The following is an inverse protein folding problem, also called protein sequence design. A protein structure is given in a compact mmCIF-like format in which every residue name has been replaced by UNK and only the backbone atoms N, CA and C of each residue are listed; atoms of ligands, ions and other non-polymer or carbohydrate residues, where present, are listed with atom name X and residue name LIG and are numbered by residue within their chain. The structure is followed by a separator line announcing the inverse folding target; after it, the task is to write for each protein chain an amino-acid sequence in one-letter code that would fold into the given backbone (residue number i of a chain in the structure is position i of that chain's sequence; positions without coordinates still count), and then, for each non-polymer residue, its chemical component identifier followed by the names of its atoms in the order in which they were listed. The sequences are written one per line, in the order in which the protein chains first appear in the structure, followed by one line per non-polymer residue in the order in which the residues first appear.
data_IF_273844073618
#
_entry.id   IF_273844073618
#
_cell.length_a   1.000
_cell.length_b   1.000
_cell.length_c   1.000
_cell.angle_alpha   90.00
_cell.angle_beta   90.00
_cell.angle_gamma   90.00
#
_symmetry.space_group_name_H-M   'P 1'
#
loop_
_entity.id
_entity.type
_entity.pdbx_description
1 polymer ?
#
# COMPACT_ATOMS: atom_id res chain seq x y z
N UNK A 1 22.52 -7.23 -19.94
CA UNK A 1 21.98 -6.22 -19.27
C UNK A 1 20.60 -5.88 -19.63
N UNK A 2 20.35 -5.09 -21.04
CA UNK A 2 19.42 -4.59 -21.84
C UNK A 2 17.98 -6.07 -21.77
N UNK A 3 18.57 -6.81 -22.06
CA UNK A 3 17.19 -7.93 -22.42
C UNK A 3 16.71 -8.11 -21.08
N UNK A 4 16.70 -8.15 -20.42
CA UNK A 4 16.70 -8.95 -18.96
C UNK A 4 15.25 -8.09 -18.28
N UNK A 5 15.37 -6.19 -18.31
CA UNK A 5 15.21 -4.84 -18.24
C UNK A 5 13.76 -5.15 -19.07
N UNK A 6 13.70 -5.41 -20.24
CA UNK A 6 12.74 -5.66 -21.13
C UNK A 6 11.47 -6.81 -20.61
N UNK A 7 12.40 -7.64 -20.61
CA UNK A 7 11.32 -9.12 -20.14
C UNK A 7 10.81 -8.71 -18.56
N UNK A 8 11.22 -8.24 -17.72
CA UNK A 8 10.34 -7.59 -16.81
C UNK A 8 9.35 -6.39 -16.99
N UNK A 9 9.97 -5.53 -17.03
CA UNK A 9 8.61 -4.63 -18.05
C UNK A 9 7.43 -5.13 -18.81
N UNK A 10 7.76 -6.01 -19.74
CA UNK A 10 6.65 -7.01 -20.50
C UNK A 10 5.84 -7.81 -19.38
N UNK A 11 6.52 -8.39 -18.22
CA UNK A 11 5.87 -9.17 -17.43
C UNK A 11 4.73 -7.86 -16.24
N UNK A 12 5.36 -6.80 -16.39
CA UNK A 12 4.17 -6.10 -15.21
C UNK A 12 3.56 -4.69 -15.88
N UNK A 13 3.81 -5.05 -17.50
CA UNK A 13 2.80 -4.70 -18.67
C UNK A 13 1.18 -5.67 -18.60
N UNK A 14 1.88 -7.02 -18.22
CA UNK A 14 0.79 -7.83 -18.57
C UNK A 14 0.13 -8.37 -17.33
N UNK A 15 0.70 -8.35 -16.38
CA UNK A 15 0.26 -7.92 -15.04
C UNK A 15 -0.74 -7.12 -14.86
N UNK A 16 -0.55 -5.47 -15.38
CA UNK A 16 -1.46 -4.37 -15.51
C UNK A 16 -2.66 -4.49 -15.93
N UNK A 17 -2.55 -5.02 -17.78
CA UNK A 17 -3.14 -5.02 -18.37
C UNK A 17 -4.46 -6.57 -17.57
N UNK A 18 -3.55 -7.63 -17.25
CA UNK A 18 -4.44 -8.45 -16.60
C UNK A 18 -5.87 -7.50 -15.81
N UNK A 19 -5.19 -7.19 -14.30
CA UNK A 19 -5.67 -6.56 -13.56
C UNK A 19 -7.19 -5.89 -14.27
N UNK A 20 -6.53 -5.11 -15.45
CA UNK A 20 -7.49 -3.95 -16.13
C UNK A 20 -8.57 -5.05 -16.77
N UNK A 21 -8.18 -5.96 -17.45
CA UNK A 21 -8.90 -6.41 -18.49
C UNK A 21 -10.24 -7.28 -16.69
N UNK A 22 -9.96 -8.21 -16.08
CA UNK A 22 -10.97 -8.67 -15.07
C UNK A 22 -11.64 -7.03 -14.39
N UNK A 23 -10.46 -6.04 -13.75
CA UNK A 23 -11.70 -5.36 -12.97
C UNK A 23 -13.15 -4.46 -14.05
N UNK A 24 -12.44 -4.24 -15.36
CA UNK A 24 -13.53 -3.92 -16.25
C UNK A 24 -14.33 -5.02 -16.36
N UNK A 25 -14.35 -6.25 -16.73
CA UNK A 25 -15.08 -7.43 -17.05
C UNK A 25 -15.91 -7.83 -15.65
N UNK A 26 -15.06 -7.97 -14.82
CA UNK A 26 -16.04 -7.73 -13.13
C UNK A 26 -16.88 -6.62 -13.01
N UNK A 27 -16.52 -5.00 -12.84
CA UNK A 27 -17.77 -4.42 -13.05
C UNK A 27 -19.29 -4.46 -14.00
N UNK A 28 -18.95 -4.68 -15.39
CA UNK A 28 -19.73 -4.80 -16.07
C UNK A 28 -20.45 -6.34 -15.85
N UNK A 29 -20.02 -7.87 -15.24
CA UNK A 29 -20.81 -8.66 -14.75
C UNK A 29 -21.13 -8.54 -13.92
N UNK A 30 -20.78 -7.86 -12.73
CA UNK A 30 -21.57 -7.56 -11.55
C UNK A 30 -22.44 -6.62 -11.27
N UNK A 31 -22.40 -5.72 -12.77
CA UNK A 31 -24.05 -4.92 -12.32
C UNK A 31 -25.10 -5.86 -13.16
N UNK A 32 -25.07 -6.83 -14.42
CA UNK A 32 -25.90 -7.71 -14.87
C UNK A 32 -25.97 -8.88 -13.70
N UNK A 33 -25.01 -9.10 -13.07
CA UNK A 33 -25.65 -10.39 -12.17
C UNK A 33 -26.62 -9.37 -10.98
N UNK A 34 -26.43 -8.09 -10.58
CA UNK A 34 -27.27 -8.04 -9.46
C UNK A 34 -25.58 -7.91 -8.16
N UNK A 35 -24.81 -8.39 -8.73
CA UNK A 35 -23.93 -9.13 -7.64
C UNK A 35 -23.24 -7.36 -6.50
N UNK A 36 -23.41 -7.00 -5.52
CA UNK A 36 -22.90 -5.89 -4.99
C UNK A 36 -21.14 -5.98 -4.81
N UNK A 37 -20.71 -7.70 -4.49
CA UNK A 37 -19.41 -8.42 -4.12
C UNK A 37 -19.13 -8.34 -5.21
N UNK A 38 -19.37 -8.43 -6.54
CA UNK A 38 -18.75 -8.47 -7.70
C UNK A 38 -18.14 -7.24 -7.86
N UNK A 39 -19.33 -6.19 -7.99
CA UNK A 39 -18.74 -4.75 -8.23
C UNK A 39 -17.95 -4.01 -7.30
N UNK A 40 -17.79 -4.90 -5.64
CA UNK A 40 -16.94 -3.98 -4.99
C UNK A 40 -15.69 -4.38 -5.17
N UNK A 41 -15.31 -5.99 -5.83
CA UNK A 41 -14.23 -6.60 -5.77
C UNK A 41 -13.46 -6.00 -7.27
N UNK A 42 -14.12 -5.79 -8.27
CA UNK A 42 -13.72 -5.03 -9.41
C UNK A 42 -13.52 -3.51 -9.43
N UNK A 43 -14.38 -3.20 -8.38
CA UNK A 43 -13.65 -1.34 -8.39
C UNK A 43 -12.80 -1.37 -7.60
N UNK A 44 -12.63 -2.39 -6.47
CA UNK A 44 -11.40 -2.16 -5.53
C UNK A 44 -9.77 -2.98 -6.60
N UNK A 45 -10.15 -3.85 -7.26
CA UNK A 45 -9.44 -3.88 -8.66
C UNK A 45 -8.40 -2.85 -9.44
N UNK A 46 -9.73 -1.94 -9.59
CA UNK A 46 -9.60 -0.80 -10.96
C UNK A 46 -8.61 0.15 -9.82
N UNK A 47 -9.23 0.70 -9.10
CA UNK A 47 -8.76 1.58 -7.99
C UNK A 47 -7.49 1.27 -7.51
N UNK A 48 -7.07 0.26 -7.23
CA UNK A 48 -5.60 -0.25 -7.05
C UNK A 48 -4.82 0.17 -7.94
N UNK A 49 -4.98 -0.31 -9.06
CA UNK A 49 -4.47 -0.33 -10.21
C UNK A 49 -4.23 1.12 -10.59
N UNK A 50 -4.80 2.39 -10.36
CA UNK A 50 -5.06 3.87 -10.25
C UNK A 50 -4.17 4.11 -9.67
N UNK A 51 -4.40 3.85 -8.39
CA UNK A 51 -3.55 4.05 -7.10
C UNK A 51 -2.15 3.53 -7.33
N UNK A 52 -1.72 2.15 -7.48
CA UNK A 52 -0.45 2.30 -7.95
C UNK A 52 0.45 3.11 -8.67
N UNK A 53 -0.41 3.68 -10.02
CA UNK A 53 0.05 4.75 -10.77
C UNK A 53 0.34 6.09 -9.65
N UNK A 54 0.00 6.42 -9.23
CA UNK A 54 -0.51 7.52 -8.54
C UNK A 54 0.45 7.34 -7.51
N UNK A 55 1.24 6.23 -6.89
CA UNK A 55 2.52 6.16 -6.30
C UNK A 55 3.59 6.04 -6.69
N UNK A 56 3.54 5.40 -8.18
CA UNK A 56 4.69 5.86 -9.09
C UNK A 56 5.06 6.99 -9.30
N UNK A 57 4.01 8.19 -9.57
CA UNK A 57 4.04 9.53 -9.51
C UNK A 57 4.95 10.30 -8.50
N UNK A 58 3.85 9.85 -7.49
CA UNK A 58 4.79 10.40 -6.35
C UNK A 58 6.03 10.22 -5.85
N UNK A 59 6.83 9.29 -5.87
CA UNK A 59 8.21 8.39 -6.12
C UNK A 59 9.08 9.03 -6.81
N UNK A 60 8.54 9.45 -7.84
CA UNK A 60 9.27 10.13 -8.76
C UNK A 60 9.14 11.52 -8.47
N UNK A 61 8.18 12.33 -8.44
CA UNK A 61 8.36 13.33 -7.80
C UNK A 61 8.75 13.86 -6.45
N UNK A 62 8.78 12.98 -5.43
CA UNK A 62 9.55 12.75 -3.96
C UNK A 62 11.30 13.34 -4.01
N UNK A 63 11.87 11.98 -5.38
CA UNK A 63 12.95 12.29 -5.86
C UNK A 63 13.63 13.14 -6.59
N UNK A 64 13.04 14.67 -6.58
CA UNK A 64 13.36 15.75 -7.62
C UNK A 64 14.33 16.31 -6.26
N UNK A 65 15.46 16.65 -6.89
CA UNK A 65 16.71 17.06 -5.99
C UNK A 65 15.00 18.95 -5.32
N UNK A 66 15.91 19.32 -3.83
CA UNK A 66 15.74 20.98 -3.67
C UNK A 66 15.68 21.78 -4.28
N UNK A 67 14.55 22.58 -4.64
CA UNK A 67 15.04 24.26 -5.32
C UNK A 67 14.05 25.09 -4.67
N UNK A 68 14.49 26.40 -5.28
CA UNK A 68 14.54 27.74 -4.04
C UNK A 68 13.06 27.60 -3.91
N UNK A 69 11.71 27.07 -4.30
CA UNK A 69 10.73 26.70 -4.51
C UNK A 69 10.23 25.37 -3.22
N UNK A 70 11.19 24.49 -2.81
CA UNK A 70 10.87 23.38 -2.66
C UNK A 70 12.61 23.36 -1.37
N UNK A 71 13.31 24.11 -0.76
CA UNK A 71 14.35 23.89 -0.08
C UNK A 71 14.49 22.66 0.94
N UNK A 72 13.67 21.92 0.96
CA UNK A 72 13.69 20.43 1.87
C UNK A 72 13.36 19.46 0.85
N UNK A 73 12.97 19.63 -0.30
CA UNK A 73 13.07 18.88 -1.05
C UNK A 73 11.44 18.31 -1.29
N UNK A 74 10.45 17.59 -1.78
CA UNK A 74 9.48 16.83 -1.63
C UNK A 74 9.29 16.30 -0.68
N UNK A 75 9.44 15.91 0.50
CA UNK A 75 9.91 14.98 1.16
C UNK A 75 8.05 14.12 1.52
N UNK A 76 6.93 15.39 1.26
CA UNK A 76 5.94 14.80 2.32
C UNK A 76 4.87 14.31 1.08
N UNK A 77 5.60 14.54 -0.04
CA UNK A 77 4.58 14.03 -1.21
C UNK A 77 4.48 12.38 -1.36
N UNK A 78 4.77 11.63 -0.84
CA UNK A 78 4.88 10.14 -0.92
C UNK A 78 3.86 10.14 0.46
N UNK A 79 4.21 10.65 1.59
CA UNK A 79 3.16 9.88 2.81
C UNK A 79 1.69 11.01 2.58
N UNK A 80 1.43 11.38 1.73
CA UNK A 80 0.11 12.47 1.19
C UNK A 80 -0.36 11.57 -0.24
N UNK A 81 0.28 10.97 -0.57
CA UNK A 81 0.07 9.66 -1.89
C UNK A 81 -0.84 8.28 -1.14
N UNK A 82 0.15 7.93 -0.01
CA UNK A 82 -0.49 7.26 1.02
C UNK A 82 -1.83 7.67 1.51
N UNK A 83 -1.68 8.88 1.55
CA UNK A 83 -2.87 9.56 3.06
C UNK A 83 -4.49 9.13 1.52
N UNK A 84 -4.08 10.02 0.29
CA UNK A 84 -4.83 9.97 -0.73
C UNK A 84 -5.34 8.44 -1.21
N UNK A 85 -4.83 7.21 -1.14
CA UNK A 85 -5.21 5.92 -1.59
C UNK A 85 -5.88 5.49 -0.28
N UNK A 86 -5.33 5.83 1.32
CA UNK A 86 -5.93 5.25 2.53
C UNK A 86 -7.85 5.62 2.40
N UNK A 87 -7.84 6.65 1.93
CA UNK A 87 -9.15 7.59 2.19
C UNK A 87 -10.22 6.76 1.10
N UNK A 88 -9.64 6.85 -0.44
CA UNK A 88 -10.37 6.43 -1.26
C UNK A 88 -10.91 5.05 -1.33
N UNK A 89 -9.47 4.50 -0.76
CA UNK A 89 -9.67 2.41 -0.65
C UNK A 89 -10.93 2.72 0.59
N UNK A 90 -10.74 3.44 1.63
CA UNK A 90 -11.74 3.37 2.91
C UNK A 90 -12.98 3.72 2.51
N UNK A 91 -12.86 4.87 1.66
CA UNK A 91 -14.26 5.24 1.31
C UNK A 91 -15.65 4.25 0.09
N UNK A 92 -14.55 3.27 -0.76
CA UNK A 92 -15.07 2.27 -1.21
C UNK A 92 -15.55 1.25 -0.08
N UNK A 93 -15.03 0.99 0.76
CA UNK A 93 -15.02 -0.45 1.68
C UNK A 93 -16.32 0.65 2.47
N UNK A 94 -16.37 1.35 2.77
CA UNK A 94 -17.74 1.98 3.56
C UNK A 94 -18.95 2.14 2.88
N UNK A 95 -18.71 2.64 1.40
CA UNK A 95 -19.76 3.02 0.48
C UNK A 95 -20.76 1.19 0.43
N UNK A 96 -19.55 0.01 0.01
CA UNK A 96 -19.63 -0.84 -0.51
C UNK A 96 -20.57 -1.53 1.11
N UNK A 97 -20.06 -1.10 2.17
CA UNK A 97 -20.77 -1.95 3.61
C UNK A 97 -21.89 -1.29 3.47
N UNK A 98 -22.04 -0.01 3.34
CA UNK A 98 -23.71 0.69 3.82
C UNK A 98 -24.52 0.40 2.65
N UNK A 99 -24.02 0.24 1.56
CA UNK A 99 -24.84 -0.51 0.25
C UNK A 99 -25.67 -1.91 0.75
N UNK A 100 -24.57 -2.90 1.32
CA UNK A 100 -24.89 -3.84 1.55
C UNK A 100 -25.92 -4.12 3.00
N UNK A 101 -25.62 -3.38 3.98
CA UNK A 101 -26.79 -2.95 5.07
C UNK A 101 -27.89 -2.51 4.73
N UNK A 102 -28.19 -1.73 3.63
CA UNK A 102 -29.30 -1.46 3.29
C UNK A 102 -30.09 -2.46 2.59
N UNK A 103 -28.82 -3.05 1.79
CA UNK A 103 -29.91 -4.79 0.93
C UNK A 103 -30.09 -5.36 2.14
N UNK A 104 -29.57 -5.56 3.45
CA UNK A 104 -30.12 -6.69 4.03
C UNK A 104 -31.18 -6.39 4.46
N UNK A 105 -31.59 -5.01 5.29
CA UNK A 105 -32.44 -4.27 6.01
C UNK A 105 -33.39 -4.43 5.02
N UNK A 106 -33.32 -4.29 3.42
CA UNK A 106 -34.58 -4.61 2.44
C UNK A 106 -34.96 -6.02 2.19
N UNK A 107 -34.27 -6.87 2.93
CA UNK A 107 -35.04 -8.46 2.72
C UNK A 107 -34.20 -8.92 1.66
N UNK A 108 -32.60 -8.66 1.72
CA UNK A 108 -31.73 -8.94 0.83
C UNK A 108 -31.27 -8.53 -0.64
N UNK A 109 -30.91 -8.91 -1.52
CA UNK A 109 -30.59 -8.94 -2.49
C UNK A 109 -30.93 -9.69 -3.50
N UNK A 110 -31.30 -10.00 -5.13
CA UNK A 110 -31.47 -11.11 -6.17
C UNK A 110 -30.54 -11.11 -6.77
N UNK A 111 -29.64 -11.97 -6.91
CA UNK A 111 -28.23 -12.13 -7.38
C UNK A 111 -28.35 -13.09 -8.59
N UNK A 112 -28.03 -13.05 -9.50
CA UNK A 112 -28.02 -13.83 -10.81
C UNK A 112 -26.91 -15.24 -10.48
N UNK A 113 -27.50 -15.61 -9.79
CA UNK A 113 -26.03 -16.75 -8.72
C UNK A 113 -25.49 -17.76 -10.02
N UNK A 114 -25.46 -18.01 -11.20
CA UNK A 114 -25.26 -18.32 -12.51
C UNK A 114 -23.85 -17.82 -13.03
N UNK A 115 -24.70 -16.22 -13.24
CA UNK A 115 -23.88 -15.50 -13.63
C UNK A 115 -22.55 -15.07 -13.03
N UNK A 116 -22.92 -14.92 -11.77
CA UNK A 116 -21.93 -14.90 -10.37
C UNK A 116 -21.10 -15.95 -10.13
N UNK A 117 -21.14 -17.44 -10.42
CA UNK A 117 -20.30 -18.37 -10.26
C UNK A 117 -19.22 -18.64 -11.09
N UNK A 118 -20.07 -18.16 -12.74
CA UNK A 118 -19.42 -18.40 -14.50
C UNK A 118 -17.84 -17.13 -13.90
N UNK A 119 -18.18 -15.73 -13.66
CA UNK A 119 -17.39 -14.69 -13.51
C UNK A 119 -16.60 -15.56 -12.45
N UNK A 120 -17.12 -15.29 -11.14
CA UNK A 120 -16.00 -15.82 -10.03
C UNK A 120 -15.32 -17.17 -10.21
N UNK A 121 -15.34 -17.87 -11.18
CA UNK A 121 -14.43 -19.13 -11.63
C UNK A 121 -13.36 -18.81 -12.49
N UNK A 122 -13.80 -17.71 -13.00
CA UNK A 122 -13.34 -17.74 -14.41
C UNK A 122 -12.18 -16.61 -13.49
N UNK A 123 -12.54 -15.58 -12.55
CA UNK A 123 -11.80 -14.80 -11.84
C UNK A 123 -11.16 -15.65 -11.18
N UNK A 124 -11.24 -16.14 -10.17
CA UNK A 124 -10.13 -17.36 -9.93
C UNK A 124 -9.20 -18.03 -10.57
N UNK A 125 -9.37 -18.54 -11.98
CA UNK A 125 -8.80 -19.23 -12.62
C UNK A 125 -7.83 -18.44 -13.54
N UNK A 126 -8.40 -17.08 -13.84
CA UNK A 126 -7.39 -16.11 -14.59
C UNK A 126 -6.89 -15.20 -13.27
N UNK A 127 -6.84 -15.49 -12.34
CA UNK A 127 -5.54 -14.61 -10.91
C UNK A 127 -4.73 -15.97 -10.70
N UNK A 128 -5.27 -17.11 -10.61
CA UNK A 128 -4.35 -17.95 -10.46
C UNK A 128 -3.27 -18.40 -11.93
N UNK A 129 -3.69 -17.73 -12.84
CA UNK A 129 -3.19 -17.98 -14.01
C UNK A 129 -1.75 -16.82 -14.85
N UNK A 130 -2.41 -15.91 -13.79
CA UNK A 130 -1.96 -14.71 -14.10
C UNK A 130 -0.73 -14.96 -12.87
N UNK A 131 -1.15 -14.96 -11.68
CA UNK A 131 -0.36 -15.61 -10.66
C UNK A 131 1.35 -16.68 -11.41
N UNK A 132 0.51 -17.38 -11.91
CA UNK A 132 1.53 -18.08 -11.84
C UNK A 132 2.67 -17.91 -13.18
N UNK A 133 2.34 -17.18 -14.10
CA UNK A 133 3.01 -16.42 -15.33
C UNK A 133 4.01 -15.32 -14.43
N UNK A 134 3.74 -14.89 -13.49
CA UNK A 134 4.34 -13.67 -12.54
C UNK A 134 5.38 -14.47 -12.01
N UNK A 135 5.17 -15.49 -11.21
CA UNK A 135 6.09 -17.05 -10.65
C UNK A 135 6.98 -17.02 -11.23
N UNK A 136 6.30 -17.13 -12.80
CA UNK A 136 7.62 -18.57 -13.06
C UNK A 136 8.61 -16.67 -13.57
N UNK A 137 8.24 -15.66 -13.97
CA UNK A 137 9.23 -14.79 -14.50
C UNK A 137 10.58 -14.16 -13.28
N UNK A 138 9.21 -14.53 -11.73
CA UNK A 138 10.37 -13.74 -10.72
C UNK A 138 11.36 -14.97 -10.52
N UNK A 139 11.25 -16.55 -10.68
CA UNK A 139 12.22 -17.45 -11.29
C UNK A 139 13.26 -16.99 -11.19
N UNK A 140 13.27 -16.46 -12.76
CA UNK A 140 14.47 -15.85 -13.46
C UNK A 140 14.89 -14.74 -13.29
N UNK A 141 14.15 -13.66 -12.56
CA UNK A 141 14.75 -12.48 -12.45
C UNK A 141 13.76 -12.11 -10.66
N UNK A 142 14.90 -12.64 -9.59
CA UNK A 142 14.22 -12.22 -8.55
C UNK A 142 14.73 -10.90 -8.21
N UNK A 143 13.28 -10.14 -8.37
CA UNK A 143 12.97 -8.55 -8.43
C UNK A 143 12.89 -8.15 -7.32
N UNK A 144 12.29 -7.16 -6.28
CA UNK A 144 11.75 -6.24 -4.86
C UNK A 144 10.31 -6.20 -6.11
N UNK A 145 10.36 -6.14 -7.09
CA UNK A 145 8.82 -5.39 -7.71
C UNK A 145 8.21 -6.76 -7.87
N UNK A 146 9.02 -7.53 -8.52
CA UNK A 146 8.17 -8.91 -8.64
C UNK A 146 7.84 -10.06 -7.72
N UNK A 147 8.56 -9.95 -6.50
CA UNK A 147 8.25 -10.48 -5.61
C UNK A 147 6.82 -9.77 -5.22
N UNK A 148 6.45 -8.43 -5.37
CA UNK A 148 5.65 -7.54 -4.75
C UNK A 148 4.23 -7.54 -5.65
N UNK A 149 4.47 -8.15 -7.01
CA UNK A 149 3.33 -8.36 -7.48
C UNK A 149 3.04 -9.95 -7.38
N UNK A 150 3.83 -10.48 -7.42
CA UNK A 150 3.57 -12.55 -7.01
C UNK A 150 2.54 -11.94 -5.31
N UNK A 151 3.38 -11.47 -4.16
CA UNK A 151 2.46 -11.19 -3.14
C UNK A 151 0.83 -10.41 -3.37
N UNK A 152 1.01 -9.64 -4.29
CA UNK A 152 -0.33 -9.13 -4.80
C UNK A 152 -1.19 -10.10 -5.28
N UNK A 153 -0.86 -10.52 -6.45
CA UNK A 153 -2.02 -11.74 -7.36
C UNK A 153 -2.09 -13.03 -6.14
N UNK A 154 -1.34 -13.36 -5.55
CA UNK A 154 -1.35 -14.44 -4.38
C UNK A 154 -2.62 -13.42 -3.31
N UNK A 155 -2.53 -12.75 -2.81
CA UNK A 155 -3.93 -12.23 -2.13
C UNK A 155 -5.31 -12.27 -2.67
N UNK A 156 -4.88 -11.37 -3.77
CA UNK A 156 -6.39 -11.31 -5.52
C UNK A 156 -6.66 -12.70 -5.24
N UNK A 157 -5.74 -13.57 -5.78
CA UNK A 157 -6.30 -15.22 -6.17
C UNK A 157 -7.28 -16.38 -4.45
N UNK A 158 -6.68 -15.47 -3.37
CA UNK A 158 -6.88 -15.82 -2.17
C UNK A 158 -8.09 -15.53 -2.05
N UNK A 159 -8.37 -14.47 -2.27
CA UNK A 159 -10.13 -13.44 -2.46
C UNK A 159 -10.77 -13.94 -3.60
N UNK A 160 -10.31 -13.63 -4.56
CA UNK A 160 -11.52 -14.50 -5.60
C UNK A 160 -11.63 -15.96 -5.28
N UNK A 161 -11.09 -16.74 -4.83
CA UNK A 161 -11.43 -17.79 -4.01
C UNK A 161 -12.41 -17.94 -3.59
N UNK A 162 -12.40 -17.23 -2.63
CA UNK A 162 -13.22 -17.13 -0.74
C UNK A 162 -14.39 -16.73 -1.60
N UNK A 163 -14.58 -15.50 -2.69
CA UNK A 163 -15.98 -14.97 -3.17
C UNK A 163 -16.47 -16.30 -4.18
N UNK A 164 -15.93 -16.91 -4.90
CA UNK A 164 -16.52 -18.13 -4.97
C UNK A 164 -16.85 -19.44 -4.44
N UNK A 165 -16.19 -19.16 -3.75
CA UNK A 165 -16.63 -20.45 -2.15
C UNK A 165 -18.11 -19.77 -1.69
N UNK A 166 -18.24 -18.10 -1.59
CA UNK A 166 -19.64 -17.69 -1.25
C UNK A 166 -20.91 -17.87 -1.65
N UNK A 167 -20.40 -17.97 -3.53
CA UNK A 167 -21.44 -18.11 -4.15
C UNK A 167 -21.85 -19.43 -4.22
N UNK A 168 -20.77 -20.44 -4.23
CA UNK A 168 -21.12 -21.67 -4.25
C UNK A 168 -21.83 -21.98 -3.08
N UNK A 169 -21.84 -21.68 -1.74
CA UNK A 169 -22.53 -21.56 -1.02
C UNK A 169 -24.04 -21.08 -0.60
N UNK A 170 -23.97 -20.05 -1.42
CA UNK A 170 -25.49 -19.54 -1.75
C UNK A 170 -26.16 -20.25 -2.92
N UNK A 171 -25.58 -20.81 -3.82
CA UNK A 171 -26.10 -22.18 -4.72
C UNK A 171 -26.86 -22.88 -4.04
N UNK A 172 -26.30 -23.34 -3.04
CA UNK A 172 -26.51 -24.67 -2.42
C UNK A 172 -27.76 -24.11 -1.64
N UNK A 173 -27.29 -23.04 -0.82
CA UNK A 173 -28.31 -22.78 0.03
C UNK A 173 -29.78 -22.50 -0.97
N UNK A 174 -29.64 -22.41 -2.07
CA UNK A 174 -31.10 -21.54 -2.92
C UNK A 174 -31.58 -22.96 -3.11
N UNK A 175 -31.28 -24.02 -3.09
CA UNK A 175 -31.21 -25.58 -3.78
C UNK A 175 -31.75 -26.26 -2.10
N UNK A 176 -31.83 -25.44 -1.73
CA UNK A 176 -32.02 -25.99 -0.16
C UNK A 176 -33.62 -25.70 0.33
N UNK A 177 -34.22 -26.32 0.92
CA UNK A 177 -35.42 -26.20 1.72
C UNK A 177 -35.38 -24.68 2.58
N UNK A 178 -34.01 -23.99 2.40
CA UNK A 178 -33.89 -22.45 3.00
C UNK A 178 -33.34 -21.93 2.05
N UNK A 179 -33.53 -21.66 0.84
CA UNK A 179 -33.39 -21.21 -0.83
C UNK A 179 -33.97 -19.76 -0.24
N UNK A 180 -35.35 -19.36 0.51
CA UNK A 180 -35.40 -17.89 0.81
C UNK A 180 -34.47 -16.88 1.03
N UNK A 181 -33.17 -18.07 2.40
CA UNK A 181 -31.99 -17.06 2.81
C UNK A 181 -30.94 -16.78 1.53
N UNK A 182 -30.74 -17.38 0.47
CA UNK A 182 -29.83 -17.02 -0.44
C UNK A 182 -29.51 -15.71 -0.80
N UNK A 183 -31.00 -14.76 -0.28
CA UNK A 183 -30.76 -13.37 -1.20
C UNK A 183 -30.13 -12.57 -0.01
N UNK A 184 -29.42 -13.51 0.96
CA UNK A 184 -28.89 -12.66 2.01
C UNK A 184 -27.08 -12.81 2.09
N UNK A 185 -26.86 -13.94 0.87
CA UNK A 185 -25.42 -14.11 0.72
C UNK A 185 -24.85 -13.12 0.26
N UNK A 186 -24.91 -12.60 -0.92
CA UNK A 186 -23.85 -11.52 -1.71
C UNK A 186 -24.02 -10.33 -0.73
N UNK A 187 -24.46 -9.33 0.06
CA UNK A 187 -24.59 -8.75 0.75
C UNK A 187 -23.77 -9.19 2.19
N UNK A 188 -24.23 -10.35 2.42
CA UNK A 188 -23.55 -10.63 3.98
C UNK A 188 -21.82 -10.73 3.44
N UNK A 189 -21.55 -11.57 2.53
CA UNK A 189 -20.00 -11.52 1.93
C UNK A 189 -19.07 -10.26 1.49
N UNK A 190 -20.47 -9.23 1.04
CA UNK A 190 -19.49 -7.99 1.37
C UNK A 190 -19.15 -7.56 2.70
N UNK A 191 -19.95 -7.60 3.72
CA UNK A 191 -19.94 -6.91 5.15
C UNK A 191 -18.93 -7.72 5.94
N UNK A 192 -18.59 -8.97 5.83
CA UNK A 192 -17.66 -10.03 5.82
C UNK A 192 -16.39 -9.44 5.23
N UNK A 193 -16.19 -9.01 3.76
CA UNK A 193 -15.11 -9.17 3.08
C UNK A 193 -14.82 -7.42 3.26
N UNK A 194 -15.32 -6.31 3.08
CA UNK A 194 -15.02 -5.02 3.36
C UNK A 194 -14.44 -4.79 4.65
N UNK A 195 -15.80 -5.42 5.47
CA UNK A 195 -15.30 -5.17 6.75
C UNK A 195 -13.90 -5.37 7.96
N UNK A 196 -13.17 -6.61 6.83
CA UNK A 196 -11.84 -7.18 7.09
C UNK A 196 -11.27 -6.22 6.36
N UNK A 197 -10.90 -5.92 5.27
CA UNK A 197 -10.64 -5.04 4.32
C UNK A 197 -10.32 -3.65 4.81
N UNK A 198 -11.19 -3.09 5.64
CA UNK A 198 -11.31 -1.44 6.16
C UNK A 198 -10.23 -1.70 6.98
N UNK A 199 -9.62 -2.72 7.42
CA UNK A 199 -8.26 -2.74 8.27
C UNK A 199 -7.34 -1.91 7.70
N UNK A 200 -7.25 -2.39 6.42
CA UNK A 200 -6.12 -1.69 5.89
C UNK A 200 -5.88 -0.50 5.43
N UNK A 201 -7.23 0.16 4.91
CA UNK A 201 -7.01 1.76 4.70
C UNK A 201 -6.97 2.74 6.14
N UNK A 202 -7.57 2.35 7.15
CA UNK A 202 -7.19 3.00 8.04
C UNK A 202 -6.13 2.57 9.19
N UNK A 203 -4.93 1.99 8.70
CA UNK A 203 -3.85 1.99 9.32
C UNK A 203 -3.19 2.65 7.88
N UNK A 204 -3.77 2.87 6.70
CA UNK A 204 -2.53 3.48 6.20
C UNK A 204 -2.58 5.15 6.24
N UNK A 205 -4.01 5.25 6.75
CA UNK A 205 -4.39 7.17 6.83
C UNK A 205 -3.85 7.19 7.90
N UNK A 206 -3.57 6.44 9.27
CA UNK A 206 -3.21 6.61 10.22
C UNK A 206 -1.13 6.98 10.43
N UNK A 207 -0.70 6.27 9.86
CA UNK A 207 0.08 6.14 8.94
C UNK A 207 1.02 7.30 8.58
N UNK A 208 0.62 7.40 7.47
CA UNK A 208 0.16 8.56 6.25
C UNK A 208 0.26 10.24 7.35
N UNK A 209 -0.97 10.50 7.98
CA UNK A 209 -1.17 11.44 9.33
C UNK A 209 0.19 11.73 10.33
N UNK A 210 0.52 10.39 10.87
CA UNK A 210 2.23 10.44 11.86
C UNK A 210 2.79 10.90 10.78
N UNK A 211 3.16 11.02 9.67
CA UNK A 211 3.98 10.91 8.73
C UNK A 211 4.20 12.40 8.35
N UNK A 212 3.06 12.88 8.10
CA UNK A 212 2.81 14.22 7.94
C UNK A 212 3.32 15.21 8.86
N UNK A 213 2.96 14.73 10.13
CA UNK A 213 3.16 15.64 11.36
C UNK A 213 4.18 15.27 11.86
N UNK A 214 5.09 14.89 11.40
CA UNK A 214 6.61 14.31 11.52
C UNK A 214 6.62 13.54 13.28
N UNK A 215 5.78 12.64 13.13
CA UNK A 215 5.98 11.60 14.28
C UNK A 215 7.15 10.83 14.15
N UNK A 216 7.22 10.02 15.09
CA UNK A 216 8.46 9.56 15.64
C UNK A 216 8.46 8.29 14.66
N UNK A 217 9.71 7.80 14.05
CA UNK A 217 10.39 6.54 13.54
C UNK A 217 9.57 5.71 14.14
N UNK A 218 10.15 4.39 13.46
CA UNK A 218 9.83 3.33 14.09
C UNK A 218 10.74 3.19 15.38
N UNK A 219 10.05 2.38 16.81
CA UNK A 219 10.60 2.32 17.90
C UNK A 219 12.18 1.55 18.11
N UNK A 220 11.93 0.52 17.20
CA UNK A 220 13.67 0.25 16.40
C UNK A 220 14.28 1.06 16.09
N UNK A 221 13.81 1.55 14.59
CA UNK A 221 14.87 2.43 14.03
C UNK A 221 15.40 3.23 15.16
N UNK A 222 14.33 3.95 15.57
CA UNK A 222 14.98 4.91 16.38
C UNK A 222 16.16 5.07 17.66
N UNK A 223 15.65 3.25 18.25
CA UNK A 223 16.87 2.71 19.19
C UNK A 223 18.04 2.99 18.83
N UNK A 224 18.11 2.60 17.31
CA UNK A 224 19.40 2.37 16.60
C UNK A 224 20.07 3.47 16.50
N UNK A 225 19.39 4.66 16.15
CA UNK A 225 19.76 6.06 15.37
C UNK A 225 20.01 6.56 17.06
N UNK A 226 19.38 6.31 17.90
CA UNK A 226 19.99 6.89 19.46
C UNK A 226 20.94 6.13 19.92
N UNK A 227 21.62 4.41 19.82
CA UNK A 227 22.34 3.92 20.19
C UNK A 227 23.99 4.53 19.55
N UNK A 228 23.89 4.90 18.13
CA UNK A 228 25.16 5.58 17.62
C UNK A 228 24.86 6.96 17.68
N UNK A 229 24.34 7.98 17.81
CA UNK A 229 24.65 8.97 18.22
C UNK A 229 25.11 9.03 19.67
N UNK A 230 24.86 8.51 20.67
CA UNK A 230 25.41 8.07 22.00
C UNK A 230 26.71 7.20 22.32
N UNK A 231 26.98 6.75 21.38
CA UNK A 231 28.63 6.12 20.74
C UNK A 231 29.10 6.92 20.34
N UNK A 232 28.53 8.00 19.53
CA UNK A 232 29.69 9.38 19.55
C UNK A 232 29.72 10.06 20.19
N UNK A 233 28.89 10.35 21.38
CA UNK A 233 29.57 11.54 22.42
C UNK A 233 29.68 10.91 23.61
N UNK A 234 30.35 10.05 24.18
CA UNK A 234 30.60 9.27 25.59
C UNK A 234 30.53 10.12 26.50
N UNK A 235 30.87 12.00 26.26
CA UNK A 235 31.70 12.29 27.24
C UNK A 235 30.29 13.12 27.90
N UNK A 236 29.20 12.85 27.81
CA UNK A 236 28.23 13.78 27.73
C UNK A 236 27.11 12.91 28.96
N UNK A 237 27.64 12.65 29.79
CA UNK A 237 27.25 12.18 31.02
C UNK A 237 25.72 12.42 31.23
N UNK A 238 24.46 11.78 30.94
CA UNK A 238 22.97 12.27 30.94
C UNK A 238 23.02 12.85 29.85
N UNK A 239 23.27 12.35 28.39
CA UNK A 239 22.54 12.82 27.25
C UNK A 239 21.30 14.09 27.19
N UNK A 240 21.81 15.55 27.39
CA UNK A 240 20.98 16.35 28.06
C UNK A 240 20.15 16.58 26.55
N UNK A 241 20.46 17.05 25.79
CA UNK A 241 19.57 17.05 24.47
C UNK A 241 18.43 15.83 23.94
N UNK A 242 17.65 15.63 23.55
CA UNK A 242 17.23 14.39 22.80
C UNK A 242 16.92 14.09 21.52
N UNK A 243 17.76 13.06 21.27
CA UNK A 243 17.91 12.51 19.98
C UNK A 243 16.58 12.44 19.11
N UNK A 244 16.00 13.88 18.09
CA UNK A 244 14.43 13.49 17.39
C UNK A 244 14.94 13.03 16.06
N UNK A 245 14.06 11.54 16.25
CA UNK A 245 14.34 10.51 15.26
C UNK A 245 12.89 11.03 14.73
N UNK A 246 12.24 11.53 13.29
CA UNK A 246 10.98 11.35 12.49
C UNK A 246 11.66 10.65 10.92
N UNK A 247 10.34 10.13 10.76
CA UNK A 247 9.94 9.57 9.45
C UNK A 247 9.04 10.35 8.43
N UNK A 248 9.68 10.60 7.57
CA UNK A 248 8.69 11.07 6.12
C UNK A 248 8.80 10.60 4.99
N UNK A 249 7.39 9.62 4.44
CA UNK A 249 8.37 8.77 3.23
C UNK A 249 9.34 7.65 3.51
N UNK A 250 10.07 8.08 2.76
CA UNK A 250 11.11 7.55 2.36
C UNK A 250 12.45 7.95 3.25
N UNK A 251 12.44 8.77 4.15
CA UNK A 251 13.05 9.82 4.50
C UNK A 251 13.11 9.58 5.85
N UNK A 252 14.19 9.18 6.63
CA UNK A 252 14.62 9.45 8.06
C UNK A 252 15.27 10.55 8.62
N UNK A 253 14.76 11.77 9.26
CA UNK A 253 15.10 13.03 9.74
C UNK A 253 15.44 12.84 11.38
N UNK A 254 16.72 13.28 11.26
CA UNK A 254 17.74 12.70 12.52
C UNK A 254 17.82 14.25 13.09
N UNK A 255 17.43 14.82 14.19
CA UNK A 255 17.85 16.13 14.78
C UNK A 255 18.92 15.84 15.87
N UNK A 256 20.12 16.26 15.88
CA UNK A 256 21.10 16.22 16.91
C UNK A 256 21.38 17.70 17.40
N UNK A 257 21.55 18.52 18.37
CA UNK A 257 22.37 19.25 18.88
C UNK A 257 23.80 19.50 18.26
N UNK A 258 24.68 18.62 18.21
CA UNK A 258 25.82 18.87 18.23
C UNK A 258 25.92 18.08 16.40
N UNK A 259 27.44 18.69 16.34
CA UNK A 259 27.91 18.37 15.05
C UNK A 259 28.00 16.69 15.27
N UNK A 260 28.02 15.84 14.30
CA UNK A 260 28.12 14.57 14.44
C UNK A 260 29.65 14.17 13.94
N UNK A 261 30.46 13.21 14.36
CA UNK A 261 31.58 12.82 13.93
C UNK A 261 31.04 12.15 12.49
N UNK A 262 31.74 12.06 11.07
CA UNK A 262 31.80 11.66 10.06
C UNK A 262 31.39 9.86 10.07
N UNK A 263 32.08 9.25 10.79
CA UNK A 263 31.77 8.08 11.72
C UNK A 263 30.51 7.67 11.58
N UNK A 264 30.21 8.49 12.60
CA UNK A 264 28.53 8.25 12.96
C UNK A 264 27.27 9.04 12.30
N UNK A 265 28.10 9.54 10.98
CA UNK A 265 26.97 9.85 10.15
C UNK A 265 27.19 8.89 8.95
N UNK A 266 28.27 7.87 8.47
CA UNK A 266 28.20 7.30 7.65
C UNK A 266 27.37 5.81 8.25
N UNK A 267 27.55 5.47 9.74
CA UNK A 267 26.59 4.61 10.56
C UNK A 267 25.25 4.95 10.52
N UNK A 268 24.65 6.10 10.31
CA UNK A 268 23.21 6.23 10.04
C UNK A 268 22.90 6.37 9.28
N UNK A 269 23.84 6.45 8.19
CA UNK A 269 23.34 6.74 6.12
C UNK A 269 23.05 4.58 6.13
N UNK A 270 24.18 4.09 6.47
CA UNK A 270 23.95 2.50 6.65
C UNK A 270 22.62 1.88 7.62
N UNK A 271 22.31 2.77 8.51
CA UNK A 271 20.71 2.05 9.42
C UNK A 271 19.83 2.51 8.19
N UNK A 272 19.93 3.67 7.83
CA UNK A 272 18.58 3.98 6.97
C UNK A 272 18.76 3.40 5.66
N UNK A 273 20.14 3.09 5.05
CA UNK A 273 19.84 2.29 4.13
C UNK A 273 19.04 1.04 3.79
N UNK A 274 19.77 0.00 4.96
CA UNK A 274 19.11 -1.29 5.58
C UNK A 274 17.47 -1.00 5.43
N UNK A 275 17.15 0.26 6.08
CA UNK A 275 15.39 -0.04 6.08
C UNK A 275 14.56 0.99 4.78
N UNK A 276 15.77 1.01 4.24
CA UNK A 276 15.36 0.93 2.46
C UNK A 276 15.07 2.82 2.40
N UNK A 277 15.33 3.47 3.35
CA UNK A 277 15.33 5.21 4.05
C UNK A 277 16.50 5.83 3.52
N UNK A 278 16.32 7.14 3.70
CA UNK A 278 17.27 8.35 3.20
C UNK A 278 17.84 8.98 3.92
N UNK A 279 18.75 9.08 4.88
CA UNK A 279 18.78 9.88 6.20
C UNK A 279 19.28 11.63 5.71
N UNK A 280 18.33 12.31 6.69
CA UNK A 280 18.54 13.43 6.70
C UNK A 280 18.98 14.14 7.94
N UNK A 281 19.96 14.92 7.99
CA UNK A 281 20.83 15.13 9.25
C UNK A 281 20.22 17.04 9.61
N UNK A 282 19.83 16.98 10.53
CA UNK A 282 19.78 18.46 10.95
C UNK A 282 20.39 18.57 12.12
N UNK A 283 21.42 19.43 11.64
CA UNK A 283 22.68 19.64 12.80
C UNK A 283 22.93 21.32 12.91
N UNK A 284 22.98 21.75 13.74
CA UNK A 284 23.72 23.18 14.36
C UNK A 284 24.92 23.86 13.03
N UNK A 285 24.68 24.35 12.29
CA UNK A 285 26.07 25.01 11.17
C UNK A 285 26.92 25.79 12.36
N UNK A 286 28.14 24.93 12.12
CA UNK A 286 28.88 25.75 12.72
C UNK A 286 29.54 27.02 12.01
N UNK A 287 28.83 28.24 12.33
CA UNK A 287 29.20 29.41 11.67
C UNK A 287 30.43 29.70 12.26
N UNK A 288 31.56 29.24 11.21
CA UNK A 288 32.69 29.83 11.18
C UNK A 288 32.63 31.27 10.98
N UNK A 289 32.87 32.11 12.26
CA UNK A 289 33.12 33.37 12.39
C UNK A 289 34.65 34.36 12.24
N UNK A 290 35.20 33.10 11.19
CA UNK A 290 36.67 33.50 10.86
C UNK A 290 36.66 33.09 9.17
N UNK A 291 35.81 34.13 8.40
CA UNK A 291 35.99 35.04 7.84
C UNK A 291 35.42 36.12 7.62
N UNK A 292 36.33 37.07 7.13
CA UNK A 292 36.40 38.54 6.92
C UNK A 292 35.46 38.98 5.98
N UNK A 293 33.93 39.48 6.31
CA UNK A 293 32.97 39.62 5.39
C UNK A 293 33.96 40.46 4.54
N UNK A 294 34.39 40.30 2.71
CA UNK A 294 34.68 41.48 2.23
C UNK A 294 33.47 42.22 2.13
N UNK A 295 33.28 43.55 2.19
CA UNK A 295 32.23 44.79 1.46
C UNK A 295 32.39 45.00 0.41
#
# INVERSE_FOLDING_TARGET
MYANQDKQKSTLIFSALSAGVFAVTGLLLGVMSGSVMIIFDSAYSLLSLALASLSLFALKLARQPANANYPFGRLTIEPLSILIKGVVIGLVCLVSMVLAAISLWQGGREVNLNLALIFSLLNVAGCYLTLWVIRRAQKRQDTALLRAEVRQWQMDTWLSAAVLFGFILAQLLAMSPWGALAVYADPLMVLVIAGYFCYIPYNMVVQALRQLMLGAADPEVAAQVREVVAAAHPETPNGTEPVRVAQVGSFLIVQHAEVLATEAQQALQEIAADEQLTAILIQPQTLDLTEPRHQ
#
